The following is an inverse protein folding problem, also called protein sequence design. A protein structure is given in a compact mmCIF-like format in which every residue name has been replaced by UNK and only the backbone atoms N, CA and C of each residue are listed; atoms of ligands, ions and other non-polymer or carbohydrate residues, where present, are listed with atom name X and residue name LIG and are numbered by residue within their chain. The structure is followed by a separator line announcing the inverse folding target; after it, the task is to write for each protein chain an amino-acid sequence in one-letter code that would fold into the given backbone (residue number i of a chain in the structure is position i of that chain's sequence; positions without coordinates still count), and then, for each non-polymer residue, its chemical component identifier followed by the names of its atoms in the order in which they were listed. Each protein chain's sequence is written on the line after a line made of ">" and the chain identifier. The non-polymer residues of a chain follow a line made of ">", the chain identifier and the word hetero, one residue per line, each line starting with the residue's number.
data_IF_715569734395
#
_entry.id   IF_715569734395
#
_cell.length_a   1.000
_cell.length_b   1.000
_cell.length_c   1.000
_cell.angle_alpha   90.00
_cell.angle_beta   90.00
_cell.angle_gamma   90.00
#
_symmetry.space_group_name_H-M   'P 1'
#
loop_
_entity.id
_entity.type
_entity.pdbx_description
1 polymer ?
#
# COMPACT_ATOMS: atom_id res chain seq x y z
N UNK A 1 31.39 -61.58 -33.81
CA UNK A 1 32.03 -61.41 -32.90
C UNK A 1 31.95 -60.03 -32.54
N UNK A 2 30.65 -59.83 -31.28
CA UNK A 2 30.25 -58.58 -31.04
C UNK A 2 30.82 -58.39 -29.17
N UNK A 3 31.69 -57.51 -29.37
CA UNK A 3 31.82 -57.26 -28.16
C UNK A 3 30.95 -56.70 -27.03
N UNK A 4 30.57 -56.79 -25.95
CA UNK A 4 29.73 -56.36 -25.14
C UNK A 4 30.24 -55.08 -24.81
N UNK A 5 29.06 -53.62 -24.46
CA UNK A 5 29.12 -52.38 -23.48
C UNK A 5 29.98 -52.99 -22.25
N UNK A 6 31.00 -51.97 -21.88
CA UNK A 6 31.31 -51.69 -20.62
C UNK A 6 30.30 -51.26 -19.30
N UNK A 7 29.74 -51.99 -18.50
CA UNK A 7 29.26 -51.89 -17.71
C UNK A 7 30.65 -50.88 -16.45
N UNK A 8 30.12 -49.56 -16.18
CA UNK A 8 30.52 -48.62 -15.04
C UNK A 8 31.37 -47.93 -15.12
N UNK A 9 31.65 -46.91 -16.09
CA UNK A 9 32.16 -44.98 -15.72
C UNK A 9 30.85 -44.60 -15.02
N UNK A 10 31.07 -44.13 -14.10
CA UNK A 10 29.88 -43.48 -13.50
C UNK A 10 30.26 -41.87 -13.79
N UNK A 11 29.70 -41.19 -14.90
CA UNK A 11 29.72 -40.15 -14.78
C UNK A 11 30.17 -38.95 -13.93
N UNK A 12 31.41 -38.51 -13.57
CA UNK A 12 31.73 -37.53 -12.90
C UNK A 12 30.83 -36.42 -12.48
N UNK A 13 30.50 -36.66 -11.46
CA UNK A 13 28.99 -35.44 -10.89
C UNK A 13 29.50 -34.28 -10.90
N UNK A 14 29.48 -33.23 -11.74
CA UNK A 14 29.17 -32.12 -12.31
C UNK A 14 29.06 -31.18 -11.17
N UNK A 15 30.45 -30.42 -10.45
CA UNK A 15 30.03 -29.85 -9.50
C UNK A 15 28.96 -29.05 -9.27
N UNK A 16 27.80 -28.83 -8.41
CA UNK A 16 26.24 -28.51 -8.45
C UNK A 16 26.97 -26.64 -8.65
N UNK A 17 26.38 -26.11 -9.86
CA UNK A 17 26.71 -24.61 -9.54
C UNK A 17 26.29 -23.88 -8.48
N UNK A 18 27.20 -22.87 -7.60
CA UNK A 18 26.42 -22.22 -6.49
C UNK A 18 25.53 -21.23 -7.20
N UNK A 19 24.56 -21.24 -6.23
CA UNK A 19 23.16 -21.01 -6.16
C UNK A 19 23.44 -19.58 -6.54
N UNK A 20 22.78 -18.91 -7.47
CA UNK A 20 22.98 -17.41 -8.18
C UNK A 20 22.37 -16.82 -7.19
N UNK A 21 23.39 -15.11 -6.76
CA UNK A 21 22.91 -14.87 -6.45
C UNK A 21 21.21 -13.66 -6.70
N UNK A 22 20.77 -13.34 -5.81
CA UNK A 22 19.63 -12.93 -5.50
C UNK A 22 19.20 -11.85 -6.14
N UNK A 23 18.34 -11.52 -7.56
CA UNK A 23 18.18 -9.88 -8.15
C UNK A 23 17.82 -8.94 -7.14
N UNK A 24 18.91 -7.70 -7.45
CA UNK A 24 18.31 -6.24 -6.74
C UNK A 24 17.14 -6.24 -6.44
N UNK A 25 15.78 -6.34 -7.71
CA UNK A 25 14.59 -6.42 -6.96
C UNK A 25 14.29 -7.07 -6.46
N UNK A 26 14.66 -8.40 -6.26
CA UNK A 26 13.55 -9.58 -5.35
C UNK A 26 14.75 -9.20 -3.78
N UNK A 27 15.85 -8.71 -3.97
CA UNK A 27 16.38 -7.96 -2.64
C UNK A 27 15.39 -7.03 -1.89
N UNK A 28 15.49 -5.53 -2.91
CA UNK A 28 14.03 -4.91 -2.19
C UNK A 28 13.32 -5.05 -1.66
N UNK A 29 12.44 -5.57 -2.78
CA UNK A 29 10.84 -6.49 -2.53
C UNK A 29 11.27 -6.94 -1.01
N UNK A 30 12.00 -8.05 -0.58
CA UNK A 30 11.98 -8.56 0.92
C UNK A 30 12.16 -7.33 1.94
N UNK A 31 13.56 -7.07 1.71
CA UNK A 31 13.73 -5.60 2.54
C UNK A 31 11.77 -4.46 3.09
N UNK A 32 11.06 -4.25 1.61
CA UNK A 32 10.02 -3.44 2.04
C UNK A 32 9.23 -4.52 3.04
N UNK A 33 8.74 -5.84 2.24
CA UNK A 33 8.18 -6.50 3.10
C UNK A 33 8.14 -6.58 4.66
N UNK A 34 9.78 -7.01 5.07
CA UNK A 34 10.04 -7.10 6.47
C UNK A 34 9.79 -5.53 7.20
N UNK A 35 10.37 -3.91 6.60
CA UNK A 35 10.17 -3.28 7.14
C UNK A 35 8.80 -2.58 7.18
N UNK A 36 7.73 -3.19 6.26
CA UNK A 36 6.23 -2.27 5.76
C UNK A 36 5.81 -3.12 7.27
N UNK A 37 6.06 -4.71 7.13
CA UNK A 37 5.66 -4.93 8.59
C UNK A 37 5.87 -4.59 9.85
N UNK A 38 7.03 -3.95 9.70
CA UNK A 38 7.31 -3.57 10.98
C UNK A 38 6.56 -2.26 11.11
N UNK A 39 6.67 -1.64 10.43
CA UNK A 39 6.08 -0.28 10.17
C UNK A 39 4.63 -0.63 10.87
N UNK A 40 3.73 -1.30 10.18
CA UNK A 40 2.30 -1.86 10.32
C UNK A 40 2.04 -1.95 12.03
N UNK A 41 3.45 -3.20 12.46
CA UNK A 41 3.33 -3.58 13.75
C UNK A 41 3.16 -2.38 14.98
N UNK A 42 4.17 -1.62 15.10
CA UNK A 42 4.50 -0.08 15.82
C UNK A 42 3.42 0.32 15.70
N UNK A 43 2.86 0.77 14.36
CA UNK A 43 1.73 1.71 14.10
C UNK A 43 0.26 1.16 15.17
N UNK A 44 0.56 0.42 14.84
CA UNK A 44 -0.66 -0.82 15.05
C UNK A 44 -0.95 -1.16 16.97
N UNK A 45 0.63 -1.80 17.34
CA UNK A 45 0.59 -1.45 18.50
C UNK A 45 0.71 -0.06 19.24
N UNK A 46 1.17 1.19 18.73
CA UNK A 46 1.40 2.46 19.28
C UNK A 46 -0.31 2.70 19.55
N UNK A 47 -1.10 2.37 18.53
CA UNK A 47 -2.73 2.78 18.47
C UNK A 47 -3.58 2.11 19.64
N UNK A 48 -2.78 0.67 20.05
CA UNK A 48 -3.48 -0.05 20.78
C UNK A 48 -3.18 0.00 22.54
N UNK A 49 -1.93 1.19 21.99
CA UNK A 49 -1.14 1.42 23.46
C UNK A 49 -2.42 2.80 23.77
N UNK A 50 -2.97 3.62 23.53
CA UNK A 50 -3.76 4.63 23.57
C UNK A 50 -2.93 6.25 22.93
N UNK A 51 -3.80 7.05 22.48
CA UNK A 51 -3.39 7.91 21.96
C UNK A 51 -2.54 8.70 22.75
N UNK A 52 -1.99 8.73 23.62
CA UNK A 52 -0.47 9.31 24.27
C UNK A 52 0.43 8.30 24.23
N UNK A 53 0.55 7.08 23.78
CA UNK A 53 1.75 6.35 23.69
C UNK A 53 2.81 6.93 22.82
N UNK A 54 4.04 7.41 23.83
CA UNK A 54 5.74 7.18 22.76
C UNK A 54 5.48 6.53 21.46
N UNK A 55 5.74 5.74 21.42
CA UNK A 55 5.56 4.58 20.09
C UNK A 55 5.14 5.14 18.87
N UNK A 56 4.01 5.96 19.04
CA UNK A 56 3.99 7.07 17.88
C UNK A 56 5.10 8.07 17.22
N UNK A 57 6.05 8.10 18.62
CA UNK A 57 6.65 9.05 17.92
C UNK A 57 8.08 8.10 17.13
N UNK A 58 7.92 6.83 17.66
CA UNK A 58 9.24 5.84 17.09
C UNK A 58 8.54 5.47 15.68
N UNK A 59 7.65 5.01 15.58
CA UNK A 59 6.91 4.92 14.19
C UNK A 59 7.01 6.43 13.11
N UNK A 60 6.75 7.62 13.59
CA UNK A 60 6.81 8.51 12.91
C UNK A 60 9.15 8.63 12.47
N UNK A 61 9.43 8.45 13.43
CA UNK A 61 11.29 8.31 13.04
C UNK A 61 11.61 7.09 11.84
N UNK A 62 11.37 6.02 12.41
CA UNK A 62 11.24 5.06 11.92
C UNK A 62 11.14 4.77 10.41
N UNK A 63 9.68 5.53 10.53
CA UNK A 63 8.76 5.65 8.76
C UNK A 63 9.77 6.49 8.13
N UNK A 64 9.81 8.06 8.44
CA UNK A 64 10.56 8.55 7.99
C UNK A 64 12.12 8.60 7.36
N UNK A 65 12.80 7.76 8.05
CA UNK A 65 14.18 6.73 7.66
C UNK A 65 13.58 6.35 7.00
N UNK A 66 12.73 5.46 7.18
CA UNK A 66 12.84 4.17 5.71
C UNK A 66 12.88 5.00 4.12
N UNK A 67 11.53 5.91 4.47
CA UNK A 67 11.21 6.18 3.13
C UNK A 67 12.46 7.10 2.25
N UNK A 68 13.42 8.05 3.19
CA UNK A 68 14.17 8.74 3.12
C UNK A 68 15.42 7.29 2.05
N UNK A 69 15.84 6.25 3.41
CA UNK A 69 16.65 5.58 2.48
C UNK A 69 15.94 4.34 1.16
N UNK A 70 14.88 4.78 1.04
CA UNK A 70 14.01 3.95 -0.30
C UNK A 70 13.90 4.96 -1.42
N UNK A 71 13.95 6.27 -0.94
CA UNK A 71 13.80 7.36 -2.37
C UNK A 71 16.21 7.19 -2.71
N UNK A 72 16.34 7.19 -1.69
CA UNK A 72 17.53 7.10 -2.07
C UNK A 72 18.37 5.73 -3.21
N UNK A 73 17.68 5.05 -2.46
CA UNK A 73 17.35 3.51 -3.74
C UNK A 73 16.99 3.38 -4.37
N UNK A 74 15.81 3.78 -4.52
CA UNK A 74 14.96 3.96 -6.02
C UNK A 74 15.44 4.62 -6.89
N UNK A 75 16.33 5.85 -6.79
CA UNK A 75 16.96 7.13 -7.18
C UNK A 75 18.11 6.56 -7.77
N UNK A 76 18.85 5.50 -6.87
CA UNK A 76 20.44 5.21 -7.57
C UNK A 76 19.89 4.20 -8.62
N UNK A 77 18.85 3.23 -8.40
CA UNK A 77 18.40 2.01 -8.84
C UNK A 77 16.83 2.23 -9.08
N UNK A 78 16.68 3.09 -10.81
CA UNK A 78 15.28 3.19 -11.26
C UNK A 78 14.57 1.80 -11.46
N UNK A 79 15.55 0.98 -11.91
CA UNK A 79 15.11 -0.31 -12.59
C UNK A 79 14.76 -1.42 -11.65
N UNK A 80 15.01 -0.94 -10.67
CA UNK A 80 14.42 -2.25 -9.17
C UNK A 80 13.05 -1.92 -9.41
N UNK A 81 12.32 -1.34 -9.83
CA UNK A 81 10.93 -0.81 -9.59
C UNK A 81 10.63 -0.25 -10.99
N UNK A 82 9.18 -0.52 -11.00
CA UNK A 82 8.67 -0.14 -12.71
C UNK A 82 8.43 1.61 -12.50
N UNK A 83 7.53 2.12 -11.07
CA UNK A 83 7.22 3.20 -12.21
C UNK A 83 8.25 4.21 -10.77
N UNK A 84 9.98 4.35 -10.73
CA UNK A 84 10.61 5.07 -9.89
C UNK A 84 9.97 6.23 -9.91
N UNK A 85 9.35 7.18 -10.80
CA UNK A 85 9.61 8.55 -10.67
C UNK A 85 8.19 8.39 -9.38
N UNK A 86 6.61 8.24 -9.73
CA UNK A 86 5.36 7.74 -8.89
C UNK A 86 5.76 7.00 -7.45
N UNK A 87 6.55 6.36 -7.17
CA UNK A 87 7.29 6.21 -5.86
C UNK A 87 7.79 7.24 -5.08
N UNK A 88 8.85 7.61 -6.13
CA UNK A 88 9.66 8.83 -5.70
C UNK A 88 8.92 9.69 -4.91
N UNK A 89 8.11 10.76 -5.95
CA UNK A 89 6.69 11.49 -5.84
C UNK A 89 6.25 10.93 -4.30
N UNK A 90 5.54 9.96 -4.35
CA UNK A 90 4.55 9.58 -3.14
C UNK A 90 5.50 10.07 -2.15
N UNK A 91 6.30 9.25 -2.34
CA UNK A 91 7.60 8.98 -0.62
C UNK A 91 7.26 11.03 -0.15
N UNK A 92 7.88 11.61 -1.20
CA UNK A 92 8.12 13.10 -0.96
C UNK A 92 7.12 13.29 -0.63
N UNK A 93 5.85 13.01 -0.89
CA UNK A 93 4.53 13.60 -0.05
C UNK A 93 3.89 13.55 1.02
N UNK A 94 4.53 12.44 1.30
CA UNK A 94 4.16 11.28 2.57
C UNK A 94 5.27 12.11 3.22
N UNK A 95 6.39 12.74 3.49
CA UNK A 95 7.53 13.02 4.13
C UNK A 95 7.17 14.28 4.45
N UNK A 96 6.50 15.25 3.59
CA UNK A 96 6.03 16.82 3.73
C UNK A 96 4.70 16.24 4.68
N UNK A 97 3.82 15.30 4.43
CA UNK A 97 2.73 14.95 5.48
C UNK A 97 3.50 14.85 7.15
N UNK A 98 4.41 13.95 7.32
CA UNK A 98 5.18 13.46 8.03
C UNK A 98 5.55 14.31 8.62
N UNK A 99 6.53 15.88 8.30
CA UNK A 99 7.14 16.32 9.19
C UNK A 99 6.04 17.29 9.69
N UNK A 100 4.65 17.47 9.51
CA UNK A 100 3.83 17.98 10.26
C UNK A 100 3.51 17.52 11.73
N UNK A 101 3.81 16.56 11.59
CA UNK A 101 4.03 15.25 13.18
C UNK A 101 5.14 15.44 14.10
N UNK A 102 6.13 15.91 13.01
CA UNK A 102 7.74 16.07 13.70
C UNK A 102 6.97 17.19 14.61
N UNK A 103 6.60 18.54 13.96
CA UNK A 103 6.70 19.88 14.38
C UNK A 103 5.22 19.50 15.60
N UNK A 104 4.47 19.28 15.59
CA UNK A 104 3.35 18.76 16.49
C UNK A 104 3.22 17.46 16.51
N UNK A 105 3.68 17.22 18.09
CA UNK A 105 3.74 15.83 18.88
C UNK A 105 2.46 15.31 18.88
N UNK A 106 1.13 16.15 18.84
CA UNK A 106 -0.48 15.92 19.38
C UNK A 106 -1.01 15.14 17.67
N UNK A 107 0.25 15.54 16.48
CA UNK A 107 -0.49 15.05 15.65
C UNK A 107 0.28 13.58 15.38
N UNK A 108 1.02 12.96 15.74
CA UNK A 108 1.99 11.55 15.64
C UNK A 108 1.01 10.59 15.53
N UNK A 109 -0.01 11.03 16.26
CA UNK A 109 -1.33 9.40 16.29
C UNK A 109 -1.93 9.32 14.73
N UNK A 110 -1.97 10.32 14.15
CA UNK A 110 -2.49 10.13 12.67
C UNK A 110 -1.61 9.71 11.96
N UNK A 111 -0.38 10.07 12.18
CA UNK A 111 0.26 9.22 11.05
C UNK A 111 0.59 7.67 11.52
N UNK A 112 0.38 7.43 12.61
CA UNK A 112 0.04 5.49 12.96
C UNK A 112 -1.17 5.18 12.19
N UNK A 113 -2.50 6.29 12.31
CA UNK A 113 -3.92 5.64 11.78
C UNK A 113 -3.24 6.02 10.22
N UNK A 114 -2.63 6.42 9.54
CA UNK A 114 -2.27 6.67 8.11
C UNK A 114 -1.29 4.90 7.75
N UNK A 115 -0.23 4.64 9.03
CA UNK A 115 0.19 3.92 8.24
C UNK A 115 -0.49 2.40 8.31
N UNK A 116 -1.55 2.36 9.06
CA UNK A 116 -2.24 1.24 8.93
C UNK A 116 -2.36 0.63 6.94
N UNK A 117 -2.19 1.26 6.34
CA UNK A 117 -2.13 1.06 5.20
C UNK A 117 -1.19 0.18 4.49
N UNK A 118 0.12 0.42 5.35
CA UNK A 118 0.91 -0.33 4.39
C UNK A 118 0.89 -1.89 4.51
N UNK A 119 -0.03 -2.72 5.27
CA UNK A 119 -0.35 -3.72 5.25
C UNK A 119 -0.85 -4.17 3.63
N UNK A 120 -1.68 -3.11 3.04
CA UNK A 120 -1.84 -3.15 1.66
C UNK A 120 -0.70 -3.50 0.75
N UNK A 121 -0.01 -2.74 1.19
CA UNK A 121 1.45 -2.50 0.05
C UNK A 121 2.24 -3.98 0.19
N UNK A 122 2.18 -4.32 1.67
CA UNK A 122 2.84 -5.90 1.82
C UNK A 122 2.37 -7.17 1.35
N UNK A 123 0.74 -7.06 1.11
CA UNK A 123 0.34 -8.20 0.75
C UNK A 123 0.35 -7.73 -0.87
N UNK A 124 0.05 -6.48 -1.52
CA UNK A 124 0.84 -6.34 -2.82
C UNK A 124 2.10 -7.04 -3.18
N UNK A 125 3.03 -6.44 -2.32
CA UNK A 125 4.63 -6.64 -2.87
C UNK A 125 4.51 -8.62 -2.45
N UNK A 126 4.06 -9.42 -1.40
CA UNK A 126 3.66 -10.58 -0.97
C UNK A 126 2.73 -11.44 -2.32
N UNK A 127 2.18 -10.89 -2.60
CA UNK A 127 1.34 -11.43 -3.86
C UNK A 127 1.66 -11.49 -5.20
N UNK A 128 2.85 -10.59 -5.34
CA UNK A 128 3.63 -10.85 -6.66
C UNK A 128 4.70 -11.58 -6.41
N UNK A 129 5.35 -11.89 -5.47
CA UNK A 129 6.38 -13.13 -4.99
C UNK A 129 6.04 -14.58 -5.13
N UNK A 130 4.65 -14.55 -4.26
CA UNK A 130 4.32 -15.60 -3.91
C UNK A 130 3.47 -16.15 -5.19
N UNK A 131 3.46 -15.61 -6.25
CA UNK A 131 2.33 -16.61 -7.23
C UNK A 131 1.35 -16.24 -7.07
N UNK A 132 0.46 -15.41 -6.05
CA UNK A 132 -0.42 -14.80 -5.67
C UNK A 132 -1.62 -15.83 -5.24
N UNK A 133 -1.17 -16.61 -3.96
CA UNK A 133 -2.12 -17.54 -3.80
C UNK A 133 -2.86 -16.38 -2.99
N UNK A 134 -4.21 -17.77 -2.67
CA UNK A 134 -5.72 -17.49 -2.56
C UNK A 134 -5.82 -15.92 -1.45
N UNK A 135 -5.62 -16.83 -0.67
CA UNK A 135 -5.32 -16.12 1.24
C UNK A 135 -5.07 -14.68 0.56
N UNK A 136 -3.82 -14.64 0.12
CA UNK A 136 -3.13 -13.07 -0.20
C UNK A 136 -3.72 -12.10 -1.00
N UNK A 137 -4.11 -12.67 -2.02
CA UNK A 137 -5.56 -12.27 -3.08
C UNK A 137 -6.61 -11.82 -1.81
N UNK A 138 -7.27 -12.66 -1.59
CA UNK A 138 -8.52 -12.49 -0.72
C UNK A 138 -8.28 -11.24 0.23
N UNK A 139 -6.94 -11.87 0.96
CA UNK A 139 -6.16 -10.03 2.31
C UNK A 139 -6.06 -8.92 1.42
N UNK A 140 -5.04 -9.38 -0.04
CA UNK A 140 -5.10 -7.71 -0.32
C UNK A 140 -6.14 -6.95 -0.70
N UNK A 141 -7.58 -7.99 -1.35
CA UNK A 141 -8.44 -6.71 -2.07
C UNK A 141 -9.54 -6.39 -0.74
N UNK A 142 -9.55 -7.39 0.73
CA UNK A 142 -10.33 -6.76 1.35
C UNK A 142 -9.33 -5.51 1.98
N UNK A 143 -8.32 -5.61 2.40
CA UNK A 143 -7.25 -4.61 3.17
C UNK A 143 -7.16 -2.94 2.38
N UNK A 144 -7.28 -2.98 0.35
CA UNK A 144 -7.27 -2.48 -0.30
C UNK A 144 -9.06 -1.41 -0.22
N UNK A 145 -9.87 -2.25 -0.23
CA UNK A 145 -11.32 -1.81 0.10
C UNK A 145 -11.70 -0.91 1.45
N UNK A 146 -11.21 -1.72 2.62
CA UNK A 146 -11.50 -1.05 3.54
C UNK A 146 -10.26 -0.20 4.20
N UNK A 147 -9.23 -0.34 3.77
CA UNK A 147 -7.94 0.58 4.08
C UNK A 147 -7.92 1.88 2.81
N UNK A 148 -7.60 1.72 1.91
CA UNK A 148 -7.27 2.56 0.87
C UNK A 148 -8.90 3.34 0.40
N UNK A 149 -9.96 2.74 -0.02
CA UNK A 149 -11.11 3.50 -0.28
C UNK A 149 -12.20 3.88 0.73
N UNK A 150 -11.56 3.38 2.00
CA UNK A 150 -12.52 3.77 2.88
C UNK A 150 -12.25 4.77 3.98
N UNK A 151 -11.12 3.91 5.08
CA UNK A 151 -10.64 4.63 5.82
C UNK A 151 -9.16 5.81 5.47
N UNK A 152 -8.80 5.73 4.54
CA UNK A 152 -7.70 6.86 3.66
C UNK A 152 -8.66 7.82 3.76
N UNK A 153 -9.96 8.17 2.94
CA UNK A 153 -10.50 9.14 2.42
C UNK A 153 -11.14 10.11 3.79
N UNK A 154 -11.88 8.98 4.33
CA UNK A 154 -12.15 9.66 5.95
C UNK A 154 -11.26 10.22 6.75
N UNK A 155 -10.10 9.34 6.66
CA UNK A 155 -8.77 10.30 7.64
C UNK A 155 -8.37 11.59 6.95
N UNK A 156 -8.05 11.69 5.61
CA UNK A 156 -8.13 13.07 5.06
C UNK A 156 -8.88 13.95 4.67
N UNK A 157 -10.72 13.35 5.19
CA UNK A 157 -11.60 14.66 5.26
C UNK A 157 -11.65 15.15 6.81
N UNK A 158 -11.10 14.34 7.78
CA UNK A 158 -10.90 15.01 9.31
C UNK A 158 -9.76 15.84 9.56
N UNK A 159 -8.72 15.03 8.45
CA UNK A 159 -7.35 16.12 8.60
C UNK A 159 -8.28 17.47 7.93
N UNK A 160 -8.72 17.98 6.48
CA UNK A 160 -9.26 18.89 6.14
C UNK A 160 -9.80 19.60 6.92
N UNK A 161 -10.91 19.43 8.13
CA UNK A 161 -12.27 19.66 8.84
C UNK A 161 -11.25 20.51 9.64
N UNK A 162 -9.88 19.33 10.60
CA UNK A 162 -8.98 19.97 11.33
C UNK A 162 -8.44 21.02 10.62
N UNK A 163 -7.92 21.10 9.68
CA UNK A 163 -7.26 22.87 8.91
C UNK A 163 -8.05 23.60 9.25
N UNK A 164 -9.36 23.84 8.29
CA UNK A 164 -10.07 24.78 8.37
C UNK A 164 -11.13 25.25 9.40
N UNK A 165 -11.24 24.30 10.19
CA UNK A 165 -11.91 25.07 11.29
C UNK A 165 -13.49 24.33 11.60
N UNK A 166 -13.80 22.58 10.67
CA UNK A 166 -15.46 22.59 10.47
C UNK A 166 -14.97 21.12 10.89
N UNK A 167 -14.18 20.95 11.77
CA UNK A 167 -14.11 19.38 12.51
C UNK A 167 -15.49 19.39 13.20
N UNK A 168 -15.82 20.29 14.43
CA UNK A 168 -17.10 20.13 14.81
C UNK A 168 -18.16 19.59 13.98
N UNK A 169 -18.55 20.61 13.12
CA UNK A 169 -19.57 20.08 11.90
C UNK A 169 -19.79 18.27 11.75
N UNK A 170 -18.27 18.29 11.12
CA UNK A 170 -18.21 17.03 10.67
C UNK A 170 -18.84 15.80 11.79
N UNK A 171 -18.11 16.20 12.87
CA UNK A 171 -18.39 15.36 14.25
C UNK A 171 -19.66 15.13 14.37
N UNK A 172 -20.96 16.10 14.18
CA UNK A 172 -22.39 16.44 14.29
C UNK A 172 -22.81 14.96 13.02
N UNK A 173 -22.21 15.17 11.79
CA UNK A 173 -22.75 14.78 10.61
C UNK A 173 -21.94 13.46 10.47
N UNK A 174 -21.14 12.85 11.25
CA UNK A 174 -20.81 11.64 10.91
C UNK A 174 -21.51 10.54 11.91
N UNK A 175 -21.66 9.44 11.09
CA UNK A 175 -21.92 8.09 11.97
C UNK A 175 -20.58 8.29 13.23
N UNK A 176 -20.99 7.23 14.12
CA UNK A 176 -19.39 6.95 15.28
C UNK A 176 -18.43 6.34 14.97
N UNK A 177 -19.12 5.13 13.84
CA UNK A 177 -18.14 4.33 13.61
C UNK A 177 -16.83 4.93 12.60
N UNK A 178 -17.54 5.66 11.85
CA UNK A 178 -16.68 6.42 10.86
C UNK A 178 -15.77 7.78 11.65
N UNK A 179 -16.31 8.43 12.64
CA UNK A 179 -15.25 9.78 13.12
C UNK A 179 -13.92 8.94 13.63
N UNK A 180 -13.31 9.70 12.68
CA UNK A 180 -11.67 9.96 13.51
C UNK A 180 -11.41 11.09 14.17
N UNK A 181 -11.29 11.21 15.40
CA UNK A 181 -10.89 12.09 16.52
C UNK A 181 -9.44 12.56 16.02
N UNK A 182 -9.60 13.62 15.12
CA UNK A 182 -8.26 14.15 14.66
C UNK A 182 -7.46 15.06 15.87
N UNK A 183 -7.11 14.70 17.18
CA UNK A 183 -6.24 15.90 17.92
C UNK A 183 -5.58 16.64 17.78
N UNK A 184 -6.11 18.08 17.34
CA UNK A 184 -5.96 19.42 16.76
C UNK A 184 -5.97 19.90 17.72
N UNK A 185 -5.90 20.37 18.48
CA UNK A 185 -5.08 21.71 19.33
C UNK A 185 -3.08 21.09 19.55
N UNK A 186 -2.56 22.49 18.35
CA UNK A 186 -3.37 23.17 17.78
C UNK A 186 -3.43 22.53 15.78
N UNK A 187 -4.45 23.15 15.32
CA UNK A 187 -5.02 23.07 14.30
C UNK A 187 -4.08 22.39 13.00
N UNK A 188 -4.35 21.12 12.66
CA UNK A 188 -3.37 20.95 11.64
C UNK A 188 -2.75 21.93 10.18
N UNK A 189 -1.78 21.80 10.64
CA UNK A 189 -1.67 22.99 9.22
C UNK A 189 -1.78 22.58 7.82
N UNK A 190 -2.12 23.58 6.68
CA UNK A 190 -2.48 23.42 5.64
C UNK A 190 -1.89 22.73 4.75
N UNK A 191 -0.30 22.61 4.48
CA UNK A 191 0.12 22.18 3.49
C UNK A 191 0.08 20.79 4.17
N UNK A 192 0.03 20.24 5.31
CA UNK A 192 -0.14 18.78 5.50
C UNK A 192 -1.56 17.90 4.95
N UNK A 193 -2.67 18.64 5.48
CA UNK A 193 -3.89 18.38 5.17
C UNK A 193 -3.85 18.19 3.45
N UNK A 194 -3.39 19.68 2.76
CA UNK A 194 -3.32 18.93 1.31
C UNK A 194 -2.53 18.13 0.70
N UNK A 195 -1.61 18.12 1.52
CA UNK A 195 -0.68 17.41 1.14
C UNK A 195 -1.31 15.51 1.27
N UNK A 196 -1.83 15.30 1.90
CA UNK A 196 -2.77 14.07 2.25
C UNK A 196 -3.68 14.51 1.09
N UNK A 197 -4.55 14.79 0.94
CA UNK A 197 -5.18 14.70 -0.16
C UNK A 197 -4.74 14.34 -1.37
N UNK A 198 -3.71 15.35 -1.39
CA UNK A 198 -3.07 14.41 -2.91
C UNK A 198 -2.66 13.23 -2.77
N UNK A 199 -2.27 12.38 -1.82
CA UNK A 199 -1.73 11.28 -1.47
C UNK A 199 -3.38 10.53 -1.97
N UNK A 200 -4.26 10.69 -1.04
CA UNK A 200 -5.60 9.99 -0.89
C UNK A 200 -6.05 9.92 -2.70
N UNK A 201 -5.63 11.37 -3.54
CA UNK A 201 -6.15 11.31 -4.98
C UNK A 201 -5.14 10.17 -5.72
N UNK A 202 -4.21 9.96 -5.79
CA UNK A 202 -2.83 9.09 -6.63
C UNK A 202 -3.29 7.79 -6.08
N UNK A 203 -4.38 7.62 -4.80
CA UNK A 203 -4.23 6.70 -4.43
C UNK A 203 -5.58 6.38 -5.36
N UNK A 204 -6.71 6.87 -5.66
CA UNK A 204 -7.57 6.61 -6.51
C UNK A 204 -6.87 6.37 -7.68
N UNK A 205 -6.06 7.31 -8.32
CA UNK A 205 -5.14 7.03 -9.70
C UNK A 205 -5.16 5.26 -9.80
N UNK A 206 -4.46 4.94 -8.68
CA UNK A 206 -3.91 3.62 -9.01
C UNK A 206 -5.25 3.08 -9.28
N UNK A 207 -6.24 2.93 -8.44
CA UNK A 207 -7.34 2.30 -7.96
C UNK A 207 -7.84 2.20 -9.38
N UNK A 208 -8.21 3.26 -10.40
CA UNK A 208 -8.98 3.54 -11.28
C UNK A 208 -8.05 2.49 -12.47
N UNK A 209 -6.61 2.52 -12.58
CA UNK A 209 -5.66 2.09 -13.04
C UNK A 209 -5.80 0.35 -13.03
N UNK A 210 -5.95 -0.21 -11.70
CA UNK A 210 -6.41 -1.10 -10.92
C UNK A 210 -7.69 -1.59 -11.61
N UNK A 211 -8.55 -1.02 -11.53
CA UNK A 211 -10.12 -1.53 -12.40
C UNK A 211 -10.35 -1.46 -13.76
N UNK A 212 -9.54 -0.61 -14.70
CA UNK A 212 -9.50 -0.70 -15.89
C UNK A 212 -8.79 -1.36 -16.08
N UNK A 213 -8.03 -2.21 -15.63
CA UNK A 213 -6.89 -3.57 -15.57
C UNK A 213 -7.57 -4.87 -15.40
N UNK A 214 -8.57 -4.55 -14.53
CA UNK A 214 -10.18 -5.92 -14.20
C UNK A 214 -10.63 -6.07 -15.47
N UNK A 215 -11.37 -4.99 -15.27
CA UNK A 215 -12.81 -4.66 -16.67
C UNK A 215 -12.15 -5.19 -18.10
N UNK A 216 -10.94 -4.57 -18.54
CA UNK A 216 -10.72 -5.01 -19.78
C UNK A 216 -10.30 -6.21 -20.28
N UNK A 217 -10.19 -7.00 -19.08
CA UNK A 217 -9.60 -8.97 -19.49
C UNK A 217 -8.67 -9.02 -20.17
N UNK A 218 -7.83 -7.51 -20.11
CA UNK A 218 -6.34 -7.46 -20.04
C UNK A 218 -5.50 -7.40 -18.81
N UNK A 219 -6.15 -8.44 -17.94
CA UNK A 219 -5.57 -8.91 -16.75
C UNK A 219 -3.92 -9.23 -17.09
N UNK A 220 -3.34 -9.61 -18.32
CA UNK A 220 -2.28 -10.21 -18.65
C UNK A 220 -1.69 -8.50 -18.90
N UNK A 221 -2.21 -7.30 -19.34
CA UNK A 221 -1.65 -6.03 -19.77
C UNK A 221 -1.31 -4.76 -18.46
N UNK A 222 -1.89 -5.15 -17.85
CA UNK A 222 -2.30 -4.67 -16.13
C UNK A 222 -1.31 -5.48 -15.19
N UNK A 223 -1.28 -6.30 -15.44
CA UNK A 223 0.03 -7.73 -15.28
C UNK A 223 1.66 -7.49 -15.59
N UNK A 224 1.44 -6.73 -17.14
CA UNK A 224 2.78 -6.74 -17.81
C UNK A 224 3.44 -5.04 -17.25
N UNK A 225 2.19 -4.37 -17.03
CA UNK A 225 2.28 -3.29 -15.94
C UNK A 225 1.87 -3.10 -14.14
N UNK A 226 1.99 -3.90 -14.02
CA UNK A 226 1.79 -5.10 -12.21
C UNK A 226 2.69 -6.06 -12.13
N UNK A 227 3.67 -6.95 -13.00
CA UNK A 227 4.07 -8.18 -12.87
C UNK A 227 4.86 -8.39 -13.44
N UNK A 228 6.11 -8.03 -14.13
CA UNK A 228 6.76 -9.17 -14.94
C UNK A 228 7.67 -9.43 -14.16
N UNK A 229 7.60 -10.36 -13.13
CA UNK A 229 8.25 -11.38 -12.47
C UNK A 229 7.43 -12.57 -12.99
N UNK A 230 6.98 -13.17 -13.44
CA UNK A 230 6.10 -14.14 -14.02
C UNK A 230 7.46 -15.03 -14.85
N UNK A 231 7.94 -14.40 -15.72
CA UNK A 231 9.32 -15.07 -16.17
C UNK A 231 10.05 -16.03 -15.83
N UNK A 232 10.28 -15.84 -14.35
CA UNK A 232 11.10 -17.05 -14.08
C UNK A 232 10.14 -18.43 -13.13
N UNK A 233 8.73 -18.04 -12.98
CA UNK A 233 8.01 -19.32 -12.88
C UNK A 233 7.48 -20.00 -13.64
N UNK A 234 7.91 -20.18 -15.15
CA UNK A 234 7.75 -21.27 -15.95
C UNK A 234 8.79 -22.32 -15.92
N UNK A 235 10.04 -22.05 -15.07
CA UNK A 235 10.51 -23.24 -14.68
C UNK A 235 10.00 -24.52 -13.53
N UNK A 236 8.77 -23.90 -12.86
CA UNK A 236 7.87 -25.05 -11.63
C UNK A 236 6.88 -25.39 -11.97
N UNK A 237 6.19 -25.61 -13.56
CA UNK A 237 5.38 -26.46 -13.69
C UNK A 237 3.70 -26.40 -13.49
N UNK A 238 3.43 -25.53 -12.49
CA UNK A 238 2.32 -25.18 -12.15
C UNK A 238 1.25 -25.03 -12.84
N UNK A 239 0.27 -25.65 -12.87
CA UNK A 239 -1.40 -25.53 -13.85
C UNK A 239 -1.47 -24.07 -13.82
N UNK A 240 -1.99 -23.69 -14.40
CA UNK A 240 -2.71 -22.16 -14.60
C UNK A 240 -4.20 -22.22 -14.32
N UNK A 241 -4.52 -21.65 -12.60
CA UNK A 241 -6.16 -22.27 -12.24
C UNK A 241 -6.74 -20.86 -12.70
N UNK A 242 -7.14 -20.99 -13.60
CA UNK A 242 -8.66 -20.96 -12.99
C UNK A 242 -9.57 -19.05 -13.61
N UNK A 243 -10.02 -18.67 -15.00
CA UNK A 243 -10.98 -17.51 -15.22
C UNK A 243 -12.37 -17.41 -14.26
N UNK A 244 -12.55 -18.18 -13.31
CA UNK A 244 -13.58 -18.22 -12.40
C UNK A 244 -13.93 -16.89 -11.31
N UNK A 245 -12.85 -16.45 -11.25
CA UNK A 245 -12.68 -15.79 -9.95
C UNK A 245 -13.18 -14.22 -10.05
N UNK A 246 -13.24 -13.78 -11.27
CA UNK A 246 -13.53 -12.50 -11.54
C UNK A 246 -15.17 -12.05 -11.50
N UNK A 247 -16.11 -12.94 -11.33
CA UNK A 247 -17.22 -12.46 -11.51
C UNK A 247 -18.15 -12.02 -10.11
N UNK A 248 -17.01 -12.57 -9.02
CA UNK A 248 -17.58 -12.43 -7.81
C UNK A 248 -17.03 -11.01 -7.17
N UNK A 249 -15.53 -10.69 -7.29
CA UNK A 249 -14.65 -9.64 -7.26
C UNK A 249 -15.12 -8.54 -7.83
N UNK A 250 -15.79 -8.16 -8.92
CA UNK A 250 -16.06 -7.19 -9.51
C UNK A 250 -17.09 -6.05 -9.15
N UNK A 251 -18.05 -6.85 -8.50
CA UNK A 251 -19.33 -5.99 -7.87
C UNK A 251 -19.30 -5.55 -6.74
N UNK A 252 -18.20 -6.48 -6.19
CA UNK A 252 -17.41 -6.27 -4.51
C UNK A 252 -16.90 -4.87 -4.42
N UNK A 253 -15.99 -4.30 -5.22
CA UNK A 253 -14.96 -3.60 -5.47
C UNK A 253 -16.04 -2.28 -6.10
N UNK A 254 -16.59 -2.71 -6.79
CA UNK A 254 -18.04 -1.56 -7.55
C UNK A 254 -18.52 -0.80 -6.02
N UNK A 255 -19.25 -2.24 -5.00
CA UNK A 255 -20.02 -1.28 -3.94
C UNK A 255 -18.91 -0.48 -3.26
N UNK A 256 -17.99 -0.89 -3.16
CA UNK A 256 -17.14 -0.07 -2.20
C UNK A 256 -16.39 1.43 -2.77
N UNK A 257 -16.44 1.57 -4.07
CA UNK A 257 -15.84 2.46 -4.62
C UNK A 257 -17.51 3.81 -4.86
N UNK A 258 -18.39 2.75 -5.14
CA UNK A 258 -19.76 3.80 -4.68
C UNK A 258 -19.82 4.35 -3.10
N UNK A 259 -19.71 3.55 -2.75
CA UNK A 259 -19.72 4.50 -0.80
C UNK A 259 -18.53 4.74 -0.60
N UNK A 260 -17.32 5.18 -1.13
CA UNK A 260 -16.30 5.90 -1.00
C UNK A 260 -16.53 7.26 -1.63
N UNK A 261 -17.23 7.49 -2.75
CA UNK A 261 -17.28 8.63 -3.64
C UNK A 261 -18.90 8.81 -2.69
N UNK A 262 -19.99 8.01 -1.83
CA UNK A 262 -21.30 8.79 -1.52
C UNK A 262 -20.44 9.30 -0.15
N UNK A 263 -19.48 8.67 0.45
CA UNK A 263 -18.72 9.54 1.62
C UNK A 263 -17.82 10.69 0.94
N UNK A 264 -17.11 10.96 0.19
CA UNK A 264 -16.62 12.25 -0.35
C UNK A 264 -17.84 13.01 -0.73
N UNK A 265 -18.96 12.48 -1.63
CA UNK A 265 -20.05 13.51 -2.16
C UNK A 265 -20.42 14.55 -0.89
N UNK A 266 -21.35 13.28 0.20
CA UNK A 266 -21.49 13.89 1.61
C UNK A 266 -20.95 14.93 2.12
N UNK A 267 -19.68 14.85 2.16
CA UNK A 267 -18.66 16.21 2.12
C UNK A 267 -18.87 17.54 1.59
N UNK A 268 -18.93 17.11 0.41
CA UNK A 268 -18.88 18.50 -0.58
C UNK A 268 -20.12 19.27 -0.47
N UNK A 269 -21.39 17.99 -0.39
CA UNK A 269 -22.73 18.80 -0.09
C UNK A 269 -23.28 19.93 1.24
N UNK A 270 -22.48 18.86 1.94
CA UNK A 270 -22.29 19.48 3.37
C UNK A 270 -21.61 20.79 3.43
N UNK A 271 -20.76 21.41 2.93
CA UNK A 271 -19.90 22.40 2.35
C UNK A 271 -20.62 23.02 1.59
N UNK A 272 -21.16 22.94 0.29
CA UNK A 272 -21.83 23.69 0.02
C UNK A 272 -23.34 24.40 0.68
N UNK A 273 -24.26 23.58 1.25
CA UNK A 273 -25.43 24.22 2.34
C UNK A 273 -25.07 24.59 2.92
N UNK A 274 -23.17 24.76 3.64
CA UNK A 274 -22.95 25.84 5.04
C UNK A 274 -22.61 26.72 4.55
N UNK A 275 -22.51 26.88 3.17
CA UNK A 275 -21.83 29.04 2.71
C UNK A 275 -23.00 29.35 2.09
N UNK A 276 -24.67 28.80 2.88
CA UNK A 276 -25.83 29.71 2.34
C UNK A 276 -25.63 30.24 3.60
#
# INVERSE_FOLDING_TARGET
>A
MGSAPRAGEADPEMPKAPPAAASPELRHDWVNVVTLCLIFAMASASLWSGEDSLGHTMVVVFTSTYLVCDIVWVTLQPAIVRTPGSIVAHHVVTLVVIYGTVENVTHRVNASRALLVEINTVLLTLRRRLGRPVWCEAAFYATWGLLRLVWFPILSVAMLASTFGFADQLRASMPACLLVDVRSPPPIKAYASISFAAVVVLQYYWTFTLLRSLVCGKAGAAEALLGRAARHSDATGLPARSDGRRGVLLPLLLALLGGSALALLAGSALVGLLRQ
#
